data_IF_597623800804
#
_entry.id   IF_597623800804
#
_cell.length_a   1.000
_cell.length_b   1.000
_cell.length_c   1.000
_cell.angle_alpha   90.00
_cell.angle_beta   90.00
_cell.angle_gamma   90.00
#
_symmetry.space_group_name_H-M   'P 1'
#
loop_
_entity.id
_entity.type
_entity.pdbx_description
1 polymer ?
#
# COMPACT_ATOMS: atom_id res chain seq x y z
N UNK A 1 -22.27 -23.61 -7.51
CA UNK A 1 -22.50 -24.25 -6.72
C UNK A 1 -21.45 -25.40 -6.50
N UNK A 2 -21.24 -25.67 -7.08
CA UNK A 2 -19.94 -27.58 -6.14
C UNK A 2 -18.53 -27.04 -6.62
N UNK A 3 -18.38 -25.87 -6.74
CA UNK A 3 -17.04 -25.81 -6.94
C UNK A 3 -16.94 -24.38 -5.67
N UNK A 4 -17.35 -23.63 -5.08
CA UNK A 4 -17.16 -22.92 -3.82
C UNK A 4 -17.09 -24.05 -2.76
N UNK A 5 -18.25 -24.90 -2.86
CA UNK A 5 -18.68 -25.62 -1.85
C UNK A 5 -17.00 -26.92 -1.30
N UNK A 6 -16.09 -27.33 -2.28
CA UNK A 6 -15.03 -27.93 -2.13
C UNK A 6 -13.91 -27.13 -1.70
N UNK A 7 -13.96 -25.63 -2.01
CA UNK A 7 -12.53 -24.95 -1.34
C UNK A 7 -13.15 -24.87 0.23
N UNK A 8 -14.39 -24.57 1.07
CA UNK A 8 -14.68 -24.59 2.10
C UNK A 8 -14.40 -25.29 3.16
N UNK A 9 -14.30 -26.97 2.59
CA UNK A 9 -13.81 -28.18 3.31
C UNK A 9 -12.40 -27.73 3.84
N UNK A 10 -11.83 -28.08 2.67
CA UNK A 10 -10.17 -28.49 2.09
C UNK A 10 -9.15 -27.16 3.01
N UNK A 11 -9.76 -25.59 2.77
CA UNK A 11 -8.85 -25.14 3.65
C UNK A 11 -8.64 -25.22 5.26
N UNK A 12 -9.77 -25.51 6.15
CA UNK A 12 -9.64 -25.82 7.66
C UNK A 12 -8.82 -27.08 7.44
N UNK A 13 -8.72 -28.44 6.54
CA UNK A 13 -8.38 -29.41 6.82
C UNK A 13 -6.54 -28.96 6.57
N UNK A 14 -6.66 -28.38 5.95
CA UNK A 14 -4.87 -28.31 5.60
C UNK A 14 -4.21 -27.47 6.62
N UNK A 15 -4.96 -26.13 7.12
CA UNK A 15 -4.45 -25.56 8.81
C UNK A 15 -4.48 -26.60 9.66
N UNK A 16 -5.74 -27.68 9.98
CA UNK A 16 -5.65 -28.68 11.26
C UNK A 16 -4.69 -29.52 10.63
N UNK A 17 -4.59 -30.20 9.78
CA UNK A 17 -3.22 -30.92 9.68
C UNK A 17 -1.99 -30.61 9.71
N UNK A 18 -1.50 -29.49 8.96
CA UNK A 18 -0.28 -29.39 9.33
C UNK A 18 0.20 -27.53 9.99
N UNK A 19 -0.48 -26.36 9.57
CA UNK A 19 -0.07 -25.62 10.04
C UNK A 19 -0.14 -25.74 11.97
N UNK A 20 -0.99 -25.92 12.22
CA UNK A 20 -1.49 -26.37 13.54
C UNK A 20 -0.48 -26.91 14.77
N UNK A 21 -0.47 -28.44 13.78
CA UNK A 21 1.04 -29.47 14.77
C UNK A 21 2.09 -28.58 14.47
N UNK A 22 2.76 -28.30 12.95
CA UNK A 22 3.64 -27.71 13.32
C UNK A 22 4.13 -26.55 13.99
N UNK A 23 3.30 -25.78 14.21
CA UNK A 23 3.64 -24.79 15.29
C UNK A 23 3.65 -25.30 16.93
N UNK A 24 2.96 -26.23 17.19
CA UNK A 24 2.87 -26.85 18.33
C UNK A 24 4.73 -27.71 18.79
N UNK A 25 4.99 -28.32 16.99
CA UNK A 25 5.99 -29.41 17.01
C UNK A 25 7.56 -28.64 17.00
N UNK A 26 7.38 -27.11 16.50
CA UNK A 26 8.81 -26.40 16.64
C UNK A 26 9.13 -26.00 17.55
N UNK A 27 7.73 -25.71 18.56
CA UNK A 27 8.21 -24.73 19.79
C UNK A 27 7.96 -25.50 21.23
N UNK A 28 7.76 -27.10 20.44
CA UNK A 28 7.95 -28.17 21.89
C UNK A 28 6.57 -27.94 22.94
N UNK A 29 5.83 -27.70 22.28
CA UNK A 29 4.47 -27.28 22.84
C UNK A 29 4.64 -26.26 23.39
N UNK A 30 5.65 -25.09 23.70
CA UNK A 30 5.67 -24.17 24.20
C UNK A 30 5.11 -22.79 23.97
N UNK A 31 3.88 -22.77 23.88
CA UNK A 31 3.03 -21.95 22.69
C UNK A 31 1.47 -21.21 23.84
N UNK A 32 1.68 -19.97 24.12
CA UNK A 32 0.98 -19.42 25.03
C UNK A 32 -0.44 -18.73 24.27
N UNK A 33 0.18 -18.58 23.12
CA UNK A 33 -0.64 -17.69 22.10
C UNK A 33 -0.85 -17.87 20.51
N UNK A 34 -1.23 -17.68 19.56
CA UNK A 34 -1.10 -17.70 18.16
C UNK A 34 -1.95 -16.33 17.45
N UNK A 35 -1.91 -15.34 17.32
CA UNK A 35 -2.97 -14.40 16.11
C UNK A 35 -2.44 -14.55 14.88
N UNK A 36 -4.20 -14.55 14.50
CA UNK A 36 -4.66 -15.06 13.08
C UNK A 36 -5.47 -13.99 12.67
N UNK A 37 -5.42 -13.49 11.32
CA UNK A 37 -6.30 -12.59 10.67
C UNK A 37 -7.09 -13.75 10.39
N UNK A 38 -8.50 -12.79 9.72
CA UNK A 38 -9.87 -13.58 8.96
C UNK A 38 -9.97 -13.30 7.81
N UNK A 39 -9.68 -13.44 6.95
CA UNK A 39 -10.51 -13.39 5.88
C UNK A 39 -11.68 -15.17 5.02
N UNK A 40 -11.23 -16.19 4.48
CA UNK A 40 -12.47 -16.87 4.63
C UNK A 40 -12.61 -18.00 5.53
N UNK A 41 -11.72 -17.64 6.88
CA UNK A 41 -11.95 -18.14 7.77
C UNK A 41 -11.13 -19.67 8.02
N UNK A 42 -10.41 -20.22 6.90
CA UNK A 42 -9.88 -21.38 6.65
C UNK A 42 -8.29 -21.69 8.16
N UNK A 43 -8.20 -20.76 7.99
CA UNK A 43 -6.61 -20.76 9.19
C UNK A 43 -7.42 -20.64 10.82
N UNK A 44 -8.37 -20.01 10.63
CA UNK A 44 -8.79 -20.11 12.26
C UNK A 44 -9.42 -21.05 12.54
N UNK A 45 -10.10 -21.45 11.81
CA UNK A 45 -11.14 -22.97 11.89
C UNK A 45 -9.97 -23.96 12.03
N UNK A 46 -9.29 -24.21 11.33
CA UNK A 46 -8.26 -25.48 11.01
C UNK A 46 -7.90 -25.87 12.48
N UNK A 47 -7.39 -24.35 12.68
CA UNK A 47 -6.41 -24.41 13.99
C UNK A 47 -7.02 -24.05 15.37
N UNK A 48 -8.59 -23.77 15.41
CA UNK A 48 -9.45 -24.11 16.45
C UNK A 48 -9.56 -25.52 16.59
N UNK A 49 -10.00 -26.20 15.88
CA UNK A 49 -10.09 -27.63 15.92
C UNK A 49 -9.00 -28.61 16.08
N UNK A 50 -7.42 -27.83 15.73
CA UNK A 50 -6.76 -29.24 16.26
C UNK A 50 -6.45 -28.39 17.31
N UNK A 51 -6.14 -27.54 17.92
CA UNK A 51 -5.96 -26.74 19.32
C UNK A 51 -7.25 -27.23 20.53
N UNK A 52 -7.69 -27.17 20.45
CA UNK A 52 -9.02 -27.64 21.22
C UNK A 52 -8.97 -29.17 21.93
N UNK A 53 -8.15 -29.88 20.83
CA UNK A 53 -8.28 -31.43 21.11
C UNK A 53 -6.40 -31.52 21.98
N UNK A 54 -5.51 -30.46 21.27
CA UNK A 54 -4.05 -31.17 21.34
C UNK A 54 -3.69 -30.07 22.78
N UNK A 55 -4.11 -28.87 22.26
CA UNK A 55 -3.54 -27.79 23.50
C UNK A 55 -4.61 -26.74 24.11
N UNK A 56 -5.51 -26.94 24.58
CA UNK A 56 -6.64 -26.59 25.51
C UNK A 56 -6.32 -25.17 25.94
N UNK A 57 -5.45 -25.33 26.17
CA UNK A 57 -4.93 -24.27 26.63
C UNK A 57 -4.14 -22.77 25.69
N UNK A 58 -4.02 -23.12 24.78
CA UNK A 58 -3.39 -22.19 24.04
C UNK A 58 -4.25 -21.34 23.66
N UNK A 59 -4.54 -20.14 23.40
CA UNK A 59 -5.53 -19.02 23.36
C UNK A 59 -4.87 -18.55 21.51
N UNK A 60 -6.48 -18.23 21.01
CA UNK A 60 -6.01 -17.83 19.39
C UNK A 60 -6.92 -16.25 19.69
N UNK A 61 -6.09 -15.41 19.27
CA UNK A 61 -6.19 -14.18 19.20
C UNK A 61 -6.61 -13.90 17.52
N UNK A 62 -7.31 -12.85 17.55
CA UNK A 62 -7.97 -12.22 16.32
C UNK A 62 -7.18 -10.91 15.95
N UNK A 63 -6.51 -11.05 14.88
CA UNK A 63 -6.24 -9.33 14.46
C UNK A 63 -6.78 -9.35 13.17
N UNK A 64 -8.03 -7.90 13.69
CA UNK A 64 -9.06 -7.67 12.62
C UNK A 64 -8.87 -6.38 11.93
N UNK A 65 -8.92 -5.84 10.93
CA UNK A 65 -8.48 -4.72 10.32
C UNK A 65 -9.85 -3.54 10.87
N UNK A 66 -9.79 -2.52 11.22
CA UNK A 66 -10.69 -1.31 11.38
C UNK A 66 -11.58 -1.35 10.38
N UNK A 67 -13.03 -1.25 10.43
CA UNK A 67 -14.13 -1.41 9.66
C UNK A 67 -14.38 -2.99 9.14
N UNK A 68 -13.98 -3.56 9.82
CA UNK A 68 -14.27 -5.19 9.61
C UNK A 68 -15.55 -5.26 11.04
N UNK A 69 -16.17 -6.26 11.06
CA UNK A 69 -17.14 -6.46 12.03
C UNK A 69 -16.97 -7.79 13.25
N UNK A 70 -15.75 -8.25 12.61
CA UNK A 70 -15.01 -9.30 13.11
C UNK A 70 -14.46 -9.05 14.76
N UNK A 71 -14.28 -8.25 15.30
CA UNK A 71 -13.82 -8.07 16.39
C UNK A 71 -14.96 -7.52 17.02
N UNK A 72 -16.13 -7.04 16.56
CA UNK A 72 -17.13 -6.87 17.61
C UNK A 72 -17.88 -7.96 17.84
N UNK A 73 -18.28 -8.77 16.64
CA UNK A 73 -18.32 -10.16 16.67
C UNK A 73 -17.83 -11.09 17.99
N UNK A 74 -16.86 -11.14 18.11
CA UNK A 74 -15.73 -11.59 19.07
C UNK A 74 -15.88 -10.97 20.50
N UNK A 75 -15.97 -10.41 20.09
CA UNK A 75 -15.52 -9.36 21.73
C UNK A 75 -17.02 -8.87 22.43
N UNK A 76 -17.97 -8.92 21.84
CA UNK A 76 -19.39 -8.43 21.77
C UNK A 76 -20.34 -9.31 21.59
N UNK A 77 -20.25 -10.16 20.70
CA UNK A 77 -21.53 -11.20 20.45
C UNK A 77 -22.43 -10.61 19.45
N UNK A 78 -22.23 -9.30 18.81
CA UNK A 78 -22.90 -8.31 17.64
C UNK A 78 -21.89 -7.72 16.55
N UNK A 79 -22.85 -7.95 15.62
CA UNK A 79 -22.23 -7.21 14.49
C UNK A 79 -21.68 -5.94 14.73
N UNK A 80 -20.80 -5.54 14.52
CA UNK A 80 -20.43 -3.80 14.60
C UNK A 80 -20.89 -3.44 13.12
N UNK A 81 -20.72 -1.89 12.81
CA UNK A 81 -20.65 -1.29 11.42
C UNK A 81 -20.17 -1.57 10.42
N UNK A 82 -20.31 -2.11 8.78
CA UNK A 82 -18.89 -2.79 8.43
C UNK A 82 -18.69 -1.01 7.61
N UNK A 83 -17.12 -0.89 7.53
CA UNK A 83 -16.73 0.48 7.02
C UNK A 83 -15.61 0.17 6.04
N UNK A 84 -14.31 0.78 5.42
CA UNK A 84 -13.68 0.58 4.22
C UNK A 84 -12.30 0.32 5.44
N UNK A 85 -11.49 -0.40 4.69
CA UNK A 85 -10.24 -0.41 5.00
C UNK A 85 -8.99 -0.85 3.56
N UNK A 86 -7.82 -0.59 3.79
CA UNK A 86 -6.63 -0.93 2.64
C UNK A 86 -5.89 -2.05 3.33
N UNK A 87 -6.11 -3.14 4.44
CA UNK A 87 -5.28 -4.07 4.44
C UNK A 87 -5.74 -4.73 3.58
N UNK A 88 -4.65 -5.74 3.26
CA UNK A 88 -5.37 -6.96 1.99
C UNK A 88 -5.16 -8.22 2.84
N UNK A 89 -6.20 -9.04 2.35
CA UNK A 89 -6.59 -10.38 2.88
C UNK A 89 -7.33 -10.73 3.85
N UNK A 90 -7.33 -10.37 4.66
CA UNK A 90 -8.11 -10.09 5.73
C UNK A 90 -8.80 -9.21 6.34
N UNK A 91 -10.00 -9.40 7.34
CA UNK A 91 -11.23 -8.02 7.23
C UNK A 91 -12.20 -8.50 6.38
N UNK A 92 -13.45 -8.69 7.14
CA UNK A 92 -14.57 -9.00 6.63
C UNK A 92 -16.32 -8.05 6.81
N UNK A 93 -17.14 -8.74 6.23
CA UNK A 93 -18.72 -7.25 6.40
C UNK A 93 -19.18 -8.42 6.83
N UNK A 94 -19.13 -9.89 6.82
CA UNK A 94 -19.91 -11.03 6.94
C UNK A 94 -19.37 -12.09 7.68
N UNK A 95 -20.13 -12.96 8.29
CA UNK A 95 -19.36 -13.83 9.21
C UNK A 95 -18.98 -15.43 7.81
N UNK A 96 -18.25 -15.79 7.67
CA UNK A 96 -17.87 -16.91 6.87
C UNK A 96 -18.45 -18.17 7.32
N UNK A 97 -19.23 -18.82 6.60
CA UNK A 97 -20.24 -20.12 7.13
C UNK A 97 -19.23 -21.26 7.80
N UNK A 98 -18.11 -21.41 7.31
CA UNK A 98 -17.14 -22.22 7.68
C UNK A 98 -16.34 -22.22 9.17
N UNK A 99 -16.80 -21.00 9.53
CA UNK A 99 -15.83 -20.21 10.51
C UNK A 99 -15.84 -20.69 11.48
N UNK A 100 -15.22 -21.45 13.21
CA UNK A 100 -14.36 -21.64 13.61
C UNK A 100 -14.04 -20.75 14.90
N UNK A 101 -15.02 -19.76 15.55
CA UNK A 101 -13.91 -19.16 16.70
C UNK A 101 -14.47 -19.92 18.00
N UNK A 102 -14.48 -21.00 17.99
CA UNK A 102 -14.56 -21.70 19.48
C UNK A 102 -13.28 -21.53 20.36
N UNK A 103 -12.09 -21.02 19.59
CA UNK A 103 -10.70 -21.04 20.67
C UNK A 103 -10.43 -19.55 20.31
N UNK A 104 -11.01 -18.55 19.63
CA UNK A 104 -10.66 -17.17 19.69
C UNK A 104 -11.31 -16.90 21.12
N UNK A 105 -9.89 -16.11 21.67
CA UNK A 105 -9.87 -15.93 23.33
C UNK A 105 -10.57 -14.32 23.02
N UNK A 106 -9.85 -13.50 22.20
CA UNK A 106 -10.00 -12.29 21.87
C UNK A 106 -9.58 -11.27 20.74
N UNK A 107 -10.46 -10.60 20.33
CA UNK A 107 -10.31 -9.54 18.80
C UNK A 107 -9.39 -8.74 19.38
N UNK A 108 -8.64 -8.16 18.44
CA UNK A 108 -8.07 -6.54 18.27
C UNK A 108 -8.54 -6.07 17.21
N UNK A 109 -8.98 -4.79 17.23
CA UNK A 109 -9.26 -3.98 15.98
C UNK A 109 -8.01 -3.28 15.47
N UNK A 110 -7.94 -2.93 14.54
CA UNK A 110 -6.33 -2.66 14.30
C UNK A 110 -6.51 -1.64 13.10
N UNK A 111 -6.31 -0.30 13.13
CA UNK A 111 -6.00 0.70 11.93
C UNK A 111 -4.79 0.29 10.78
N UNK A 112 -5.54 0.61 9.26
CA UNK A 112 -4.69 0.70 8.36
C UNK A 112 -3.04 1.33 8.68
N UNK A 113 -2.73 2.68 9.00
CA UNK A 113 -2.32 3.17 9.65
C UNK A 113 -1.05 2.15 10.40
N UNK A 114 -1.85 1.80 11.82
CA UNK A 114 -0.95 1.10 12.90
C UNK A 114 -0.61 -0.63 11.83
N UNK A 115 -1.11 -1.07 10.91
CA UNK A 115 -0.95 -2.33 10.11
C UNK A 115 0.53 -1.77 9.17
N UNK A 116 0.15 -0.72 8.35
CA UNK A 116 1.40 -0.21 7.77
C UNK A 116 2.84 0.16 8.07
N UNK A 117 2.85 0.68 9.67
CA UNK A 117 3.76 1.19 9.89
C UNK A 117 4.57 -0.27 10.75
N UNK A 118 3.49 -1.37 11.36
CA UNK A 118 4.22 -2.19 12.03
C UNK A 118 4.60 -3.14 10.60
N UNK A 119 4.63 -3.37 9.64
CA UNK A 119 4.91 -3.57 8.65
C UNK A 119 6.17 -3.39 8.03
N UNK A 120 6.06 -1.94 7.86
CA UNK A 120 7.32 -1.38 8.12
C UNK A 120 8.77 -0.99 8.56
N UNK A 121 8.48 -1.02 9.49
CA UNK A 121 8.65 -1.33 11.26
C UNK A 121 9.36 -2.79 11.30
N UNK A 122 8.75 -4.04 10.78
CA UNK A 122 9.20 -5.14 10.87
C UNK A 122 10.28 -5.89 9.60
N UNK A 123 10.13 -5.01 8.82
CA UNK A 123 11.19 -4.69 7.17
C UNK A 123 12.76 -3.79 8.08
N UNK A 124 12.34 -2.54 9.05
CA UNK A 124 13.46 -1.93 8.83
C UNK A 124 14.17 -2.74 10.16
N UNK A 125 13.61 -3.27 11.02
CA UNK A 125 14.12 -3.82 12.22
C UNK A 125 14.96 -5.14 12.01
N UNK A 126 13.98 -6.24 11.35
CA UNK A 126 14.29 -7.87 11.26
C UNK A 126 14.75 -8.06 10.47
N UNK A 127 14.38 -7.30 9.12
CA UNK A 127 14.71 -7.23 7.72
C UNK A 127 13.68 -8.32 7.13
N UNK A 128 12.57 -8.19 7.20
CA UNK A 128 11.10 -9.59 7.13
C UNK A 128 10.60 -8.16 6.48
N UNK A 129 10.66 -8.90 4.85
CA UNK A 129 9.57 -8.08 3.89
C UNK A 129 8.23 -8.35 4.18
N UNK A 130 7.35 -7.95 4.60
CA UNK A 130 6.06 -8.82 4.97
C UNK A 130 4.84 -8.07 4.23
N UNK A 131 3.42 -8.83 4.07
CA UNK A 131 2.50 -7.71 3.56
C UNK A 131 1.73 -6.99 4.78
N UNK A 132 0.66 -6.56 3.93
CA UNK A 132 -0.19 -5.44 4.55
C UNK A 132 -0.41 -6.34 6.13
N UNK A 133 -1.49 -7.23 5.70
CA UNK A 133 -1.89 -8.30 6.76
C UNK A 133 -1.12 -9.11 8.17
N UNK A 134 0.20 -8.93 7.84
CA UNK A 134 1.48 -9.34 8.36
C UNK A 134 1.54 -7.90 9.40
N UNK A 135 1.57 -6.76 8.85
CA UNK A 135 1.24 -5.60 9.95
C UNK A 135 0.18 -6.03 10.92
N UNK A 136 -0.51 -6.36 10.31
CA UNK A 136 -1.90 -6.06 11.45
C UNK A 136 -1.70 -7.28 12.65
N UNK A 137 -1.20 -8.34 12.39
CA UNK A 137 -1.31 -9.65 13.13
C UNK A 137 0.16 -9.03 13.97
N UNK A 138 0.80 -8.50 13.61
CA UNK A 138 2.01 -8.04 14.68
C UNK A 138 1.60 -7.19 15.22
N UNK A 139 0.73 -6.54 15.17
CA UNK A 139 0.16 -4.80 15.99
C UNK A 139 -0.73 -5.87 16.98
N UNK A 140 -1.31 -6.75 16.64
CA UNK A 140 -2.52 -6.98 17.63
C UNK A 140 -1.49 -8.13 18.77
N UNK A 141 -0.68 -8.88 18.02
CA UNK A 141 0.65 -9.60 18.70
C UNK A 141 1.00 -8.65 19.89
N UNK A 142 1.62 -7.87 19.79
CA UNK A 142 2.06 -6.73 20.51
C UNK A 142 1.25 -5.78 21.19
N UNK A 143 -0.02 -5.55 20.97
CA UNK A 143 -1.54 -5.40 22.00
C UNK A 143 -1.42 -6.49 22.68
N UNK A 144 -1.75 -7.47 22.54
CA UNK A 144 -1.62 -8.86 23.34
C UNK A 144 -0.36 -9.30 24.29
N UNK A 145 0.49 -8.83 23.96
CA UNK A 145 1.77 -9.40 24.79
C UNK A 145 2.02 -8.17 25.42
N UNK A 146 1.69 -6.61 25.46
CA UNK A 146 1.38 -5.70 26.54
C UNK A 146 0.17 -5.70 27.71
N UNK A 147 -0.49 -6.72 27.52
CA UNK A 147 -0.99 -6.70 28.09
C UNK A 147 -1.43 -7.80 29.45
N UNK A 148 -0.32 -8.92 29.00
CA UNK A 148 -0.14 -9.92 30.03
C UNK A 148 1.26 -9.74 30.84
N UNK A 149 1.07 -9.99 32.31
CA UNK A 149 1.64 -9.88 33.37
C UNK A 149 2.96 -10.45 33.33
N UNK A 150 2.83 -11.75 32.98
CA UNK A 150 4.07 -12.53 32.94
C UNK A 150 4.16 -13.28 31.49
N UNK A 151 5.18 -13.18 31.22
CA UNK A 151 6.42 -13.78 29.54
C UNK A 151 5.43 -14.67 28.74
N UNK A 152 5.17 -14.29 27.58
CA UNK A 152 4.15 -15.88 27.35
C UNK A 152 4.83 -15.85 25.51
N UNK A 153 4.88 -17.22 25.20
CA UNK A 153 5.34 -17.54 23.53
C UNK A 153 4.48 -16.91 22.83
N UNK A 154 4.00 -16.13 22.00
CA UNK A 154 3.14 -15.60 20.90
C UNK A 154 3.69 -15.78 19.64
N UNK A 155 2.96 -16.51 18.49
CA UNK A 155 3.08 -16.64 17.44
C UNK A 155 2.22 -15.71 16.68
N UNK A 156 2.71 -15.06 15.78
CA UNK A 156 2.43 -14.66 14.59
C UNK A 156 3.09 -14.51 13.48
N UNK A 157 2.04 -14.41 12.26
CA UNK A 157 2.18 -14.95 10.92
C UNK A 157 2.84 -14.20 10.01
N UNK A 158 3.99 -14.46 9.34
CA UNK A 158 4.61 -13.66 8.26
C UNK A 158 4.00 -13.72 7.01
N UNK A 159 2.59 -13.62 6.33
CA UNK A 159 1.19 -14.29 6.03
C UNK A 159 2.00 -14.10 4.48
N UNK A 160 1.93 -13.46 3.93
CA UNK A 160 2.44 -13.11 2.59
C UNK A 160 4.00 -12.13 2.57
N UNK A 161 4.45 -12.41 0.96
CA UNK A 161 5.58 -11.32 1.20
C UNK A 161 5.12 -9.96 0.72
N UNK A 162 5.97 -8.89 1.10
CA UNK A 162 6.04 -7.43 0.68
C UNK A 162 5.73 -6.99 -0.47
N UNK A 163 6.54 -7.82 -1.60
CA UNK A 163 6.83 -7.54 -2.81
C UNK A 163 5.67 -7.17 -4.00
N UNK A 164 4.23 -8.01 -2.92
CA UNK A 164 3.09 -7.33 -3.73
C UNK A 164 2.94 -5.84 -3.03
N UNK A 165 3.26 -5.46 -2.34
CA UNK A 165 2.86 -4.03 -1.66
C UNK A 165 4.42 -2.70 -1.72
N UNK A 166 5.26 -2.89 -2.90
CA UNK A 166 6.52 -1.80 -3.18
C UNK A 166 5.76 -0.52 -3.42
N UNK A 167 4.59 -1.04 -4.59
CA UNK A 167 3.96 0.56 -5.05
C UNK A 167 2.68 1.00 -3.70
N UNK A 168 2.20 0.60 -2.93
CA UNK A 168 1.47 1.02 -1.46
C UNK A 168 2.03 1.26 -0.50
N UNK A 169 1.74 0.06 0.45
CA UNK A 169 2.74 0.25 1.65
C UNK A 169 4.20 0.58 1.85
N UNK A 170 4.93 0.22 0.78
CA UNK A 170 6.32 0.30 0.92
C UNK A 170 6.62 1.98 0.10
N UNK A 171 5.84 2.34 -0.63
CA UNK A 171 6.09 3.69 -1.34
C UNK A 171 5.61 4.99 -0.92
N UNK A 172 6.92 5.41 -0.12
CA UNK A 172 6.41 6.80 0.96
C UNK A 172 5.43 7.77 0.15
N UNK A 173 5.49 8.22 -1.38
CA UNK A 173 4.13 9.09 -1.75
C UNK A 173 2.71 7.77 -1.41
N UNK A 174 2.95 7.01 -1.88
CA UNK A 174 1.56 6.25 -1.55
C UNK A 174 0.74 6.70 -0.34
N UNK A 175 1.58 6.83 0.36
CA UNK A 175 1.61 6.67 2.01
C UNK A 175 1.12 7.69 2.43
N UNK A 176 1.72 8.79 2.10
CA UNK A 176 1.56 10.11 2.12
C UNK A 176 0.13 10.40 0.82
N UNK A 177 -0.02 9.80 0.19
CA UNK A 177 -1.13 10.22 -1.00
C UNK A 177 -2.51 9.77 -0.34
N UNK A 178 -2.39 8.66 0.60
CA UNK A 178 -2.82 8.32 1.55
C UNK A 178 -3.59 8.81 2.90
N UNK A 179 -2.26 9.80 3.72
CA UNK A 179 -2.39 10.41 4.90
C UNK A 179 -1.71 9.73 5.60
N UNK A 180 -0.81 8.35 5.25
CA UNK A 180 -0.61 7.90 6.64
C UNK A 180 1.00 8.83 6.91
N UNK A 181 1.78 9.35 5.83
CA UNK A 181 3.00 10.03 6.32
C UNK A 181 2.69 11.47 6.10
N UNK A 182 3.09 12.05 7.26
CA UNK A 182 2.41 13.48 6.82
C UNK A 182 3.64 14.26 5.77
N UNK A 183 3.31 15.32 4.80
CA UNK A 183 4.15 15.87 4.29
C UNK A 183 4.40 17.20 4.40
N UNK A 184 5.86 17.59 4.63
CA UNK A 184 5.81 19.51 4.93
C UNK A 184 4.95 20.21 4.01
N UNK A 185 4.22 21.04 4.35
CA UNK A 185 3.54 21.84 3.72
C UNK A 185 4.05 23.44 3.41
N UNK A 186 4.21 23.57 2.26
CA UNK A 186 4.67 25.00 1.86
C UNK A 186 3.74 26.09 2.00
N UNK A 187 2.10 25.84 1.93
CA UNK A 187 1.44 26.65 1.51
C UNK A 187 1.07 27.39 0.01
N UNK A 188 1.74 26.69 -0.48
CA UNK A 188 1.46 27.12 -2.15
C UNK A 188 1.34 25.89 -3.42
N UNK A 189 1.56 26.12 -4.64
CA UNK A 189 1.64 24.70 -5.23
C UNK A 189 2.73 23.83 -5.30
N UNK A 190 3.33 24.30 -4.31
CA UNK A 190 4.37 22.73 -4.08
C UNK A 190 3.69 21.83 -3.41
N UNK A 191 2.49 22.33 -2.21
CA UNK A 191 1.69 20.93 -1.77
C UNK A 191 0.58 20.31 -2.78
N UNK A 192 0.56 20.96 -4.24
CA UNK A 192 -0.03 20.12 -5.20
C UNK A 192 0.71 19.07 -6.02
N UNK A 193 1.96 18.99 -6.13
CA UNK A 193 2.83 18.37 -6.80
C UNK A 193 3.41 17.10 -6.24
N UNK A 194 2.86 15.90 -7.26
CA UNK A 194 2.88 14.78 -6.49
C UNK A 194 4.07 14.00 -6.14
N UNK A 195 4.78 14.34 -6.77
CA UNK A 195 6.45 14.15 -6.56
C UNK A 195 7.02 15.32 -6.55
N UNK A 196 7.79 15.73 -5.74
CA UNK A 196 8.82 16.75 -5.50
C UNK A 196 10.28 16.57 -6.41
N UNK A 197 10.60 17.37 -7.09
CA UNK A 197 12.16 16.74 -7.32
C UNK A 197 13.07 17.10 -7.02
N UNK A 198 13.07 17.85 -5.37
CA UNK A 198 14.16 17.86 -4.25
C UNK A 198 14.17 16.55 -3.66
N UNK A 199 12.95 16.04 -3.14
CA UNK A 199 13.04 14.79 -2.81
C UNK A 199 13.61 13.07 -3.54
N UNK A 200 14.08 13.53 -4.73
CA UNK A 200 14.37 12.50 -6.14
C UNK A 200 13.30 11.71 -6.60
N UNK A 201 11.60 12.37 -6.02
CA UNK A 201 10.65 11.53 -5.91
C UNK A 201 10.39 11.67 -7.74
N UNK A 202 10.64 12.49 -8.43
CA UNK A 202 10.57 12.61 -10.02
C UNK A 202 11.29 12.16 -10.84
N UNK A 203 10.62 11.22 -11.63
CA UNK A 203 11.26 10.30 -12.67
C UNK A 203 11.75 11.44 -13.51
N UNK A 204 12.83 11.36 -14.48
CA UNK A 204 13.09 12.65 -15.32
C UNK A 204 14.20 11.79 -16.40
N UNK A 205 13.94 12.18 -17.40
CA UNK A 205 14.99 11.75 -18.54
C UNK A 205 16.23 13.06 -19.25
N UNK A 206 17.41 13.02 -19.57
CA UNK A 206 18.32 13.59 -19.86
C UNK A 206 17.92 14.00 -21.32
N UNK A 207 18.05 14.63 -22.50
CA UNK A 207 17.87 14.88 -23.32
C UNK A 207 18.38 14.16 -24.96
N UNK A 208 19.56 13.29 -24.35
CA UNK A 208 20.83 12.75 -24.82
C UNK A 208 20.23 11.32 -24.64
N UNK A 209 19.37 10.70 -23.84
CA UNK A 209 18.66 9.41 -23.24
C UNK A 209 17.83 9.22 -24.68
N UNK A 210 17.43 7.64 -25.04
CA UNK A 210 17.12 7.49 -26.35
C UNK A 210 15.02 7.26 -25.85
N UNK A 211 14.78 7.59 -26.61
CA UNK A 211 12.87 7.48 -26.71
C UNK A 211 12.47 6.13 -26.04
N UNK A 212 12.99 4.97 -26.70
CA UNK A 212 12.34 3.75 -25.98
C UNK A 212 13.10 4.02 -24.22
N UNK A 213 14.20 4.26 -23.86
CA UNK A 213 14.44 4.31 -22.58
C UNK A 213 13.38 5.20 -21.97
N UNK A 214 12.61 6.52 -22.11
CA UNK A 214 11.72 7.69 -21.93
C UNK A 214 10.71 6.69 -21.82
N UNK A 215 10.12 6.17 -23.06
CA UNK A 215 8.77 5.11 -22.81
C UNK A 215 8.50 3.92 -22.27
N UNK A 216 9.98 3.14 -21.34
CA UNK A 216 10.03 2.31 -20.62
C UNK A 216 9.67 3.19 -18.98
N UNK A 217 9.97 4.43 -18.77
CA UNK A 217 10.37 5.34 -17.56
C UNK A 217 8.87 5.47 -17.19
N UNK A 218 8.23 6.38 -18.51
CA UNK A 218 6.85 6.41 -18.60
C UNK A 218 5.97 5.17 -17.81
N UNK A 219 6.30 3.87 -18.59
CA UNK A 219 5.24 3.00 -18.51
C UNK A 219 5.22 2.14 -17.33
N UNK A 220 6.82 2.43 -16.36
CA UNK A 220 7.24 1.76 -15.20
C UNK A 220 6.79 2.81 -14.03
N UNK A 221 6.47 3.63 -14.54
CA UNK A 221 6.37 4.66 -12.94
C UNK A 221 4.71 5.15 -13.37
N UNK A 222 3.70 4.44 -14.70
CA UNK A 222 2.62 4.99 -14.61
C UNK A 222 2.19 6.40 -14.64
N UNK A 223 3.03 7.25 -15.35
CA UNK A 223 3.28 8.71 -15.89
C UNK A 223 3.11 8.98 -17.14
N UNK A 224 2.36 10.23 -17.48
CA UNK A 224 1.89 10.39 -18.79
C UNK A 224 3.09 11.74 -19.31
N UNK A 225 3.96 11.97 -18.50
CA UNK A 225 4.64 12.94 -18.73
C UNK A 225 6.21 13.04 -17.91
N UNK A 226 7.39 13.49 -18.64
CA UNK A 226 8.41 13.12 -17.95
C UNK A 226 9.52 14.72 -18.54
N UNK A 227 9.70 15.17 -17.44
CA UNK A 227 10.91 16.22 -17.08
C UNK A 227 12.35 15.49 -17.80
N UNK A 228 12.40 16.58 -18.80
CA UNK A 228 13.67 16.26 -19.69
C UNK A 228 15.15 17.61 -18.72
N UNK A 229 15.63 16.74 -17.92
CA UNK A 229 17.19 17.45 -17.03
C UNK A 229 17.93 17.33 -17.80
N UNK A 230 18.55 18.33 -17.70
CA UNK A 230 20.31 18.59 -18.42
C UNK A 230 21.28 19.54 -17.35
N UNK A 231 21.79 19.12 -16.98
CA UNK A 231 22.82 19.48 -15.37
C UNK A 231 22.06 19.79 -14.99
N UNK A 232 21.42 19.54 -14.10
CA UNK A 232 20.44 20.03 -13.09
C UNK A 232 19.34 20.60 -13.53
N UNK A 233 19.15 21.25 -14.60
CA UNK A 233 18.15 22.12 -15.17
C UNK A 233 16.58 21.62 -15.88
N UNK A 234 15.67 21.94 -15.71
CA UNK A 234 14.49 21.63 -16.75
C UNK A 234 14.83 22.61 -18.41
N UNK A 235 15.35 21.39 -18.98
CA UNK A 235 15.31 22.00 -20.91
C UNK A 235 13.86 21.46 -21.43
N UNK A 236 13.37 20.81 -20.89
CA UNK A 236 12.03 20.31 -22.05
C UNK A 236 11.08 19.15 -21.26
N UNK A 237 10.06 18.99 -21.74
CA UNK A 237 9.15 18.19 -21.12
C UNK A 237 8.80 16.98 -22.19
N UNK A 238 8.67 15.57 -22.17
CA UNK A 238 8.65 14.59 -22.77
C UNK A 238 7.12 14.08 -22.55
N UNK A 239 6.47 14.04 -23.11
CA UNK A 239 4.69 13.17 -22.83
C UNK A 239 4.79 11.93 -23.90
N UNK A 240 4.20 10.94 -23.66
CA UNK A 240 3.38 9.78 -24.33
C UNK A 240 3.10 10.26 -25.65
N UNK A 241 2.03 11.12 -25.82
CA UNK A 241 1.87 11.56 -27.02
C UNK A 241 2.87 12.09 -28.26
N UNK A 242 4.34 12.99 -27.37
CA UNK A 242 5.18 13.02 -28.20
C UNK A 242 5.98 11.48 -28.70
N UNK A 243 6.34 10.84 -27.82
CA UNK A 243 6.49 9.75 -28.19
C UNK A 243 5.90 8.31 -29.45
N UNK A 244 4.91 8.87 -29.43
CA UNK A 244 3.23 8.12 -30.37
C UNK A 244 3.73 8.94 -31.69
N UNK A 245 4.00 10.51 -31.26
CA UNK A 245 3.80 11.44 -32.45
C UNK A 245 5.40 10.74 -33.65
N UNK A 246 6.75 10.60 -32.85
CA UNK A 246 7.88 10.22 -33.67
C UNK A 246 7.81 8.87 -33.89
N UNK A 247 7.22 7.36 -33.01
CA UNK A 247 6.99 6.84 -33.62
C UNK A 247 5.98 6.09 -34.27
N UNK A 248 5.20 6.95 -34.71
CA UNK A 248 3.58 6.43 -35.54
C UNK A 248 4.74 6.10 -37.05
N UNK A 249 5.24 7.19 -37.38
CA UNK A 249 6.23 6.97 -38.97
C UNK A 249 7.05 6.02 -38.89
N UNK A 250 7.50 5.78 -38.29
CA UNK A 250 9.23 5.57 -38.06
C UNK A 250 9.56 4.91 -37.17
N UNK A 251 9.08 3.75 -37.12
CA UNK A 251 9.37 2.52 -35.63
C UNK A 251 11.01 3.04 -35.06
N UNK A 252 12.39 3.51 -36.03
CA UNK A 252 13.16 3.08 -35.81
C UNK A 252 13.99 4.32 -35.29
N UNK A 253 12.89 5.36 -35.40
CA UNK A 253 13.13 6.36 -34.48
C UNK A 253 12.55 6.70 -33.02
N UNK A 254 12.31 5.30 -31.97
CA UNK A 254 12.48 4.75 -30.85
C UNK A 254 13.75 4.99 -30.14
N UNK A 255 14.97 5.00 -31.42
CA UNK A 255 16.29 5.19 -30.86
C UNK A 255 16.55 6.27 -31.04
N UNK A 256 16.11 6.98 -31.48
CA UNK A 256 16.74 8.65 -31.42
C UNK A 256 16.37 9.27 -29.53
N UNK A 257 17.43 10.35 -29.67
CA UNK A 257 17.52 11.39 -28.23
C UNK A 257 16.09 11.77 -28.42
N UNK A 258 15.68 11.74 -26.97
CA UNK A 258 14.65 12.41 -26.41
C UNK A 258 14.79 13.78 -26.79
N UNK A 259 15.80 14.47 -27.36
CA UNK A 259 15.85 16.13 -27.40
C UNK A 259 15.36 16.14 -28.71
N UNK A 260 14.77 15.43 -29.67
CA UNK A 260 14.56 15.20 -30.97
C UNK A 260 12.78 15.04 -30.93
N UNK A 261 11.87 14.51 -29.33
CA UNK A 261 10.64 14.50 -29.50
C UNK A 261 10.40 15.62 -28.39
N UNK A 262 11.24 16.20 -27.20
CA UNK A 262 10.18 17.01 -26.03
C UNK A 262 9.94 18.13 -26.68
N UNK A 263 9.15 18.95 -25.70
CA UNK A 263 8.44 20.17 -25.90
C UNK A 263 9.59 21.02 -24.73
N UNK A 264 10.75 22.21 -25.43
CA UNK A 264 10.95 22.60 -25.38
C UNK A 264 10.24 24.03 -24.58
N UNK A 265 8.91 24.20 -25.15
CA UNK A 265 8.04 25.35 -24.89
C UNK A 265 7.06 24.95 -24.10
N UNK A 266 7.01 24.92 -22.81
CA UNK A 266 5.75 24.72 -21.87
C UNK A 266 5.57 25.27 -20.75
N UNK A 267 4.50 25.93 -20.23
CA UNK A 267 4.55 25.96 -18.82
C UNK A 267 4.82 25.85 -17.90
N UNK A 268 5.50 27.54 -17.50
CA UNK A 268 6.02 27.57 -16.15
C UNK A 268 5.67 28.78 -15.33
N UNK A 269 5.35 27.77 -14.04
CA UNK A 269 4.56 28.75 -13.05
C UNK A 269 5.35 28.55 -11.85
N UNK A 270 5.26 30.02 -11.13
CA UNK A 270 6.17 30.41 -9.76
C UNK A 270 5.18 29.65 -8.69
N UNK A 271 5.63 28.75 -8.07
CA UNK A 271 5.08 28.60 -6.62
C UNK A 271 3.76 29.32 -5.78
N UNK A 272 4.17 30.57 -5.85
CA UNK A 272 3.18 31.62 -5.14
C UNK A 272 1.96 31.97 -6.39
N UNK A 273 1.84 31.02 -7.48
CA UNK A 273 0.24 31.17 -8.39
C UNK A 273 -0.06 30.45 -7.93
N UNK A 274 -1.69 31.69 -7.64
CA UNK A 274 -3.08 30.81 -7.35
C UNK A 274 -3.35 29.60 -7.79
N UNK A 275 -4.25 28.59 -7.12
CA UNK A 275 -4.51 27.11 -7.48
C UNK A 275 -5.56 27.59 -8.60
N UNK A 276 -6.62 29.22 -8.64
CA UNK A 276 -7.77 29.17 -9.45
C UNK A 276 -6.81 29.54 -10.94
N UNK A 277 -5.79 30.20 -11.25
CA UNK A 277 -4.89 30.35 -12.13
C UNK A 277 -4.29 28.87 -12.66
N UNK A 278 -3.58 27.78 -11.74
CA UNK A 278 -3.08 26.70 -12.24
C UNK A 278 -4.94 25.81 -12.97
N UNK A 279 -5.79 26.08 -12.15
CA UNK A 279 -6.85 25.43 -12.31
C UNK A 279 -7.40 25.68 -13.82
N UNK A 280 -7.22 27.02 -14.31
CA UNK A 280 -7.75 27.81 -15.29
C UNK A 280 -6.87 27.61 -16.76
N UNK A 281 -5.53 27.20 -16.05
CA UNK A 281 -4.69 26.83 -16.77
C UNK A 281 -4.56 25.11 -17.45
N UNK A 282 -5.05 24.18 -17.01
CA UNK A 282 -5.05 22.90 -16.83
C UNK A 282 -5.95 22.73 -17.44
N UNK A 283 -7.43 23.35 -17.88
CA UNK A 283 -8.40 23.54 -18.70
C UNK A 283 -7.81 22.75 -20.29
N UNK A 284 -6.91 24.04 -20.21
CA UNK A 284 -6.25 23.67 -22.18
C UNK A 284 -4.47 23.12 -22.04
N UNK A 285 -3.94 23.33 -21.04
CA UNK A 285 -2.74 22.30 -20.90
C UNK A 285 -2.58 20.90 -20.21
N UNK A 286 -1.86 19.75 -20.66
CA UNK A 286 -2.15 19.10 -19.88
C UNK A 286 -1.21 18.55 -18.74
N UNK A 287 -0.27 19.51 -18.47
CA UNK A 287 0.35 19.79 -17.09
C UNK A 287 1.34 21.20 -17.38
N UNK A 288 1.84 21.72 -15.63
CA UNK A 288 2.39 23.15 -15.81
C UNK A 288 3.75 21.96 -14.59
N UNK A 289 4.94 23.17 -15.34
CA UNK A 289 6.02 22.92 -14.85
C UNK A 289 6.23 23.87 -13.42
N UNK A 290 6.31 23.84 -12.31
CA UNK A 290 6.29 24.81 -10.91
C UNK A 290 8.56 24.97 -10.99
N UNK A 291 8.46 26.45 -11.09
CA UNK A 291 10.05 26.70 -11.07
C UNK A 291 10.25 27.81 -10.44
N UNK A 292 10.71 28.53 -9.80
CA UNK A 292 10.98 29.47 -9.06
C UNK A 292 12.79 29.56 -9.50
N UNK A 293 13.39 30.93 -10.15
CA UNK A 293 14.79 30.94 -9.61
C UNK A 293 15.64 29.82 -10.76
N UNK A 294 15.31 29.30 -11.75
CA UNK A 294 15.37 28.18 -12.46
C UNK A 294 15.38 26.87 -11.95
N UNK A 295 15.04 27.06 -10.26
CA UNK A 295 15.26 25.44 -9.79
C UNK A 295 13.72 25.12 -10.17
N UNK A 296 13.55 23.70 -10.50
CA UNK A 296 12.56 23.26 -10.78
C UNK A 296 11.85 22.10 -9.73
N UNK A 297 10.76 22.38 -9.26
CA UNK A 297 10.01 21.22 -8.11
C UNK A 297 9.29 20.35 -8.65
N UNK A 298 8.75 20.41 -9.66
CA UNK A 298 7.93 18.96 -10.23
C UNK A 298 7.15 19.64 -11.21
N UNK A 299 6.28 18.78 -11.53
CA UNK A 299 5.28 18.92 -12.44
C UNK A 299 3.76 18.93 -11.73
N UNK A 300 2.64 19.50 -12.07
CA UNK A 300 1.56 19.78 -11.68
C UNK A 300 0.58 18.80 -13.23
N UNK A 301 -0.61 18.13 -12.93
CA UNK A 301 -1.16 17.79 -13.64
C UNK A 301 -2.46 17.55 -12.98
N UNK A 302 -3.62 17.17 -13.87
CA UNK A 302 -4.93 17.28 -13.52
C UNK A 302 -5.40 16.20 -12.31
N UNK A 303 -4.79 15.21 -12.45
CA UNK A 303 -4.90 14.30 -11.18
C UNK A 303 -3.83 14.70 -10.23
N UNK A 304 -3.05 15.63 -9.87
CA UNK A 304 -2.73 16.16 -8.70
C UNK A 304 -3.54 17.13 -8.06
N UNK A 305 -4.33 17.71 -8.88
CA UNK A 305 -5.45 18.77 -7.90
C UNK A 305 -6.19 18.04 -7.71
N UNK A 306 -6.85 16.82 -8.53
CA UNK A 306 -7.94 16.41 -7.98
C UNK A 306 -7.45 15.50 -6.26
N UNK A 307 -6.35 15.29 -6.73
CA UNK A 307 -5.64 14.47 -5.57
C UNK A 307 -5.81 15.22 -4.34
N UNK A 308 -5.44 16.58 -4.59
CA UNK A 308 -5.02 17.27 -3.53
C UNK A 308 -6.93 17.91 -2.80
N UNK A 309 -7.81 17.74 -3.98
CA UNK A 309 -8.87 18.70 -3.63
C UNK A 309 -9.59 17.24 -2.46
N UNK A 310 -9.25 15.93 -3.00
CA UNK A 310 -9.59 14.82 -2.52
C UNK A 310 -9.34 14.88 -0.67
N UNK A 311 -7.84 15.17 -0.76
CA UNK A 311 -7.49 14.98 0.69
C UNK A 311 -7.89 16.36 1.27
N UNK A 312 -8.85 17.47 0.81
CA UNK A 312 -9.54 18.34 1.69
C UNK A 312 -11.19 17.96 2.32
N UNK A 313 -11.45 16.99 1.48
CA UNK A 313 -12.68 16.55 1.44
C UNK A 313 -13.03 15.50 2.81
N UNK A 314 -11.46 15.04 3.59
CA UNK A 314 -11.21 13.90 4.43
C UNK A 314 -11.88 12.46 4.05
N UNK A 315 -11.59 11.42 4.72
CA UNK A 315 -12.09 10.08 4.47
C UNK A 315 -13.03 10.55 4.62
#
# INVERSE_FOLDING_TARGET
ADRVMRHDVYLPLAHERTTAPEILDQLDGNVDAVVVGVGSSGTVSGMSRYFAEHAPNLRIILADPEGSILADYINKGTMGESGGWLVEGIGEDFIPDIADFSMVHKAYSVSDAESFDAARELLRREGLLAGSSSGTLLTAALKYSHEQTEPQNVVAFACDTGNKYLSKLYNDFWMEDQGFIERPQFGDLRDLIGRLHGERATITVGPNDVLTTAHNRLRNAGVSQLPVMDEGRLVGVLAEADVIREAFGCPECLHDPVATAMQEHFVQLDPQTTVNNLVALLQVQPFAAVTENDEFFGLITRADVLNHLRKQMGP
#
